data_IF_712343633380
#
_entry.id   IF_712343633380
#
_cell.length_a   1.000
_cell.length_b   1.000
_cell.length_c   1.000
_cell.angle_alpha   90.00
_cell.angle_beta   90.00
_cell.angle_gamma   90.00
#
_symmetry.space_group_name_H-M   'P 1'
#
loop_
_entity.id
_entity.type
_entity.pdbx_description
1 polymer ?
#
# COMPACT_ATOMS: atom_id res chain seq x y z
N UNK A 1 -11.15 6.72 -8.81
CA UNK A 1 -11.68 5.96 -8.48
C UNK A 1 -10.88 4.45 -8.94
N UNK A 2 -9.79 4.14 -8.94
CA UNK A 2 -9.08 3.38 -9.22
C UNK A 2 -9.01 2.15 -8.28
N UNK A 3 -8.63 2.51 -7.44
CA UNK A 3 -8.38 0.73 -6.16
C UNK A 3 -9.66 0.69 -5.49
N UNK A 4 -10.25 -0.69 -5.59
CA UNK A 4 -11.75 -0.95 -4.79
C UNK A 4 -12.88 -0.13 -5.16
N UNK A 5 -12.90 0.04 -6.50
CA UNK A 5 -14.32 0.44 -7.16
C UNK A 5 -15.37 -1.10 -7.30
N UNK A 6 -16.10 -1.23 -6.77
CA UNK A 6 -16.84 -2.63 -6.94
C UNK A 6 -16.96 -3.13 -8.63
N UNK A 7 -16.97 -4.12 -8.61
CA UNK A 7 -17.25 -4.83 -9.51
C UNK A 7 -18.37 -5.09 -9.64
N UNK A 8 -18.86 -4.71 -11.01
CA UNK A 8 -20.32 -5.10 -11.28
C UNK A 8 -20.31 -6.70 -11.52
N UNK A 9 -21.43 -7.42 -10.87
CA UNK A 9 -21.99 -9.09 -10.91
C UNK A 9 -22.83 -8.65 -12.33
N UNK A 10 -22.60 -9.67 -13.07
CA UNK A 10 -23.89 -10.17 -13.95
C UNK A 10 -24.14 -10.70 -13.92
N UNK A 11 -25.41 -11.51 -14.40
CA UNK A 11 -26.59 -12.57 -13.85
C UNK A 11 -25.95 -13.80 -13.86
N UNK A 12 -24.31 -13.93 -15.06
CA UNK A 12 -23.68 -15.36 -14.56
C UNK A 12 -22.52 -15.96 -13.35
N UNK A 13 -22.75 -14.82 -12.45
CA UNK A 13 -22.08 -14.37 -11.13
C UNK A 13 -20.15 -14.77 -11.54
N UNK A 14 -19.87 -14.19 -12.88
CA UNK A 14 -18.65 -14.24 -13.38
C UNK A 14 -18.52 -12.58 -12.66
N UNK A 15 -17.52 -11.70 -12.58
CA UNK A 15 -16.97 -10.26 -11.68
C UNK A 15 -16.42 -10.11 -12.55
N UNK A 16 -17.03 -8.93 -13.50
CA UNK A 16 -16.01 -8.37 -14.90
C UNK A 16 -15.68 -7.22 -14.56
N UNK A 17 -14.51 -6.24 -14.56
CA UNK A 17 -13.73 -5.33 -14.11
C UNK A 17 -14.00 -4.23 -15.43
N UNK A 18 -15.44 -4.14 -16.02
CA UNK A 18 -15.43 -3.62 -17.32
C UNK A 18 -15.24 -2.29 -17.40
N UNK A 19 -15.72 -1.46 -16.67
CA UNK A 19 -15.13 0.10 -16.37
C UNK A 19 -13.91 0.24 -15.52
N UNK A 20 -12.48 -0.60 -15.24
CA UNK A 20 -11.58 -0.81 -14.77
C UNK A 20 -10.62 -0.73 -15.85
N UNK A 21 -9.87 0.41 -16.87
CA UNK A 21 -9.23 -0.13 -17.42
C UNK A 21 -7.83 -0.05 -16.83
N UNK A 22 -7.23 -0.30 -15.67
CA UNK A 22 -6.61 0.14 -15.18
C UNK A 22 -5.89 -0.92 -14.13
N UNK A 23 -6.87 -1.60 -14.51
CA UNK A 23 -5.98 -2.95 -13.38
C UNK A 23 -5.44 -3.80 -14.92
N UNK A 24 -4.48 -5.00 -14.32
CA UNK A 24 -3.95 -5.66 -15.64
C UNK A 24 -3.81 -6.84 -14.73
N UNK A 25 -3.83 -7.19 -13.60
CA UNK A 25 -3.25 -8.58 -13.02
C UNK A 25 -4.30 -8.80 -11.73
N UNK A 26 -5.61 -9.18 -11.15
CA UNK A 26 -5.29 -8.81 -9.96
C UNK A 26 -6.33 -10.38 -9.48
N UNK A 27 -5.75 -11.15 -8.24
CA UNK A 27 -6.49 -11.94 -7.58
C UNK A 27 -7.84 -11.76 -7.54
N UNK A 28 -8.73 -12.30 -7.70
CA UNK A 28 -10.52 -11.70 -7.57
C UNK A 28 -10.83 -12.76 -5.87
N UNK A 29 -11.05 -11.55 -5.29
CA UNK A 29 -11.74 -12.18 -3.91
C UNK A 29 -13.49 -11.95 -4.00
N UNK A 30 -14.16 -13.33 -3.34
CA UNK A 30 -15.73 -12.98 -3.07
C UNK A 30 -15.84 -13.77 -1.86
N UNK A 31 -16.62 -12.48 -1.11
CA UNK A 31 -17.38 -12.65 -0.34
C UNK A 31 -18.37 -13.64 0.02
N UNK A 32 -18.78 -13.90 -0.79
CA UNK A 32 -20.11 -14.42 -1.10
C UNK A 32 -19.99 -15.84 -1.48
N UNK A 33 -18.97 -16.02 -1.88
CA UNK A 33 -18.75 -17.82 -2.70
C UNK A 33 -17.81 -18.34 -2.09
N UNK A 34 -17.46 -18.10 -0.47
CA UNK A 34 -16.47 -18.48 -0.22
C UNK A 34 -14.65 -18.60 -0.67
N UNK A 35 -14.41 -17.52 -1.60
CA UNK A 35 -12.90 -17.20 -1.71
C UNK A 35 -12.75 -16.39 -1.12
N UNK A 36 -12.11 -16.80 -0.73
CA UNK A 36 -11.58 -15.51 1.56
C UNK A 36 -11.47 -14.16 0.89
N UNK A 37 -12.33 -13.61 2.01
CA UNK A 37 -11.86 -12.51 2.36
C UNK A 37 -10.76 -11.97 2.35
N UNK A 38 -10.27 -10.80 1.64
CA UNK A 38 -8.68 -10.10 1.60
C UNK A 38 -8.32 -9.74 3.54
N UNK A 39 -8.41 -10.83 4.06
CA UNK A 39 -8.07 -10.97 5.68
C UNK A 39 -7.28 -10.20 5.91
N UNK A 40 -5.55 -9.73 4.89
CA UNK A 40 -5.06 -9.22 5.23
C UNK A 40 -5.32 -7.58 5.52
N UNK A 41 -6.00 -7.04 4.60
CA UNK A 41 -7.22 -5.43 4.74
C UNK A 41 -7.50 -5.36 6.64
N UNK A 42 -8.01 -6.64 7.20
CA UNK A 42 -8.43 -6.23 8.25
C UNK A 42 -8.01 -6.26 9.75
N UNK A 43 -6.34 -6.22 8.78
CA UNK A 43 -5.12 -6.26 10.01
C UNK A 43 -5.00 -4.37 10.27
N UNK A 44 -5.71 -4.09 9.35
CA UNK A 44 -5.03 -2.28 8.86
C UNK A 44 -6.19 -1.65 9.18
N UNK A 45 -7.39 -2.02 9.67
CA UNK A 45 -8.41 -1.45 10.35
C UNK A 45 -8.72 -1.57 11.71
N UNK A 46 -9.34 -0.88 12.53
CA UNK A 46 -9.50 -0.41 13.94
C UNK A 46 -9.82 -1.66 14.74
N UNK A 47 -9.96 -2.39 15.72
CA UNK A 47 -10.72 -3.39 16.57
C UNK A 47 -11.89 -3.03 16.74
N UNK A 48 -13.01 -3.47 16.93
CA UNK A 48 -14.54 -2.36 17.26
C UNK A 48 -14.67 -2.57 18.84
N UNK A 49 -13.90 -2.33 19.62
CA UNK A 49 -13.76 -1.71 20.75
C UNK A 49 -13.59 -0.34 21.06
N UNK A 50 -12.53 -0.12 19.98
CA UNK A 50 -12.42 1.10 19.63
C UNK A 50 -12.62 2.17 18.81
N UNK A 51 -13.49 1.84 18.33
CA UNK A 51 -14.95 2.66 18.05
C UNK A 51 -16.76 2.19 18.80
N UNK A 52 -17.02 3.43 18.73
CA UNK A 52 -18.29 3.26 18.92
C UNK A 52 -19.31 3.23 18.36
N UNK A 53 -20.77 2.09 18.83
CA UNK A 53 -21.14 1.06 17.85
C UNK A 53 -21.71 1.87 16.78
N UNK A 54 -22.70 3.04 16.69
CA UNK A 54 -23.02 3.38 16.02
C UNK A 54 -22.64 3.73 14.70
N UNK A 55 -21.21 3.71 14.70
CA UNK A 55 -19.77 4.38 13.92
C UNK A 55 -19.44 3.16 12.99
N UNK A 56 -19.41 1.89 13.57
CA UNK A 56 -19.15 0.60 13.20
C UNK A 56 -19.88 -0.50 12.12
N UNK A 57 -18.98 -0.56 10.66
CA UNK A 57 -19.25 -1.39 9.67
C UNK A 57 -20.39 -0.72 9.01
N UNK A 58 -20.30 0.59 9.20
CA UNK A 58 -21.96 1.69 8.37
C UNK A 58 -21.35 2.57 7.47
N UNK A 59 -22.53 2.26 6.77
CA UNK A 59 -21.88 3.49 5.09
C UNK A 59 -21.53 4.80 6.07
N UNK A 60 -20.69 5.67 5.48
CA UNK A 60 -20.18 7.09 5.86
C UNK A 60 -19.41 6.55 7.74
N UNK A 61 -19.46 5.59 8.53
CA UNK A 61 -18.82 5.32 9.21
C UNK A 61 -17.31 5.13 9.37
N UNK A 62 -17.15 3.97 10.27
CA UNK A 62 -15.31 3.36 10.53
C UNK A 62 -15.30 1.91 10.09
N UNK A 63 -14.58 1.44 9.16
CA UNK A 63 -14.11 0.14 8.88
C UNK A 63 -13.76 -0.29 10.43
N UNK A 64 -14.35 -1.37 10.73
CA UNK A 64 -13.52 -2.27 12.16
C UNK A 64 -13.47 -3.49 11.90
N UNK A 65 -12.59 -4.34 12.23
CA UNK A 65 -12.65 -5.64 12.65
C UNK A 65 -11.72 -6.18 14.03
N UNK A 66 -11.84 -7.20 14.09
CA UNK A 66 -11.24 -8.15 15.38
C UNK A 66 -9.61 -6.83 16.45
N UNK A 67 -8.79 -6.57 15.27
CA UNK A 67 -7.48 -5.85 16.31
C UNK A 67 -6.79 -5.18 15.28
N UNK A 68 -6.28 -3.83 15.24
CA UNK A 68 -5.44 -3.65 14.32
C UNK A 68 -4.18 -3.94 14.72
N UNK A 69 -3.19 -4.87 13.37
CA UNK A 69 -2.10 -5.27 13.62
C UNK A 69 -0.97 -4.08 12.92
N UNK A 70 -1.66 -3.42 12.03
CA UNK A 70 -1.00 -2.50 11.21
C UNK A 70 -1.19 -0.89 11.00
N UNK A 71 -0.52 0.01 10.93
CA UNK A 71 -1.18 1.06 10.92
C UNK A 71 0.07 1.51 9.88
N UNK A 72 -0.15 2.95 9.29
CA UNK A 72 0.76 4.05 8.78
C UNK A 72 1.03 4.62 9.58
N UNK A 73 2.94 4.84 9.24
CA UNK A 73 3.79 5.74 10.39
C UNK A 73 3.05 7.26 10.23
N UNK A 74 3.23 7.74 11.18
CA UNK A 74 2.71 9.47 11.28
C UNK A 74 3.30 10.16 10.49
N UNK A 75 4.84 9.82 10.09
CA UNK A 75 5.55 10.32 8.87
C UNK A 75 4.92 10.44 7.44
N UNK A 76 4.57 8.75 7.06
CA UNK A 76 3.62 9.07 5.94
C UNK A 76 2.49 9.62 5.97
N UNK A 77 1.56 9.54 6.43
CA UNK A 77 -0.11 10.28 7.21
C UNK A 77 0.82 12.14 7.05
N UNK A 78 1.64 12.47 7.37
CA UNK A 78 1.91 13.70 7.50
C UNK A 78 2.33 14.14 5.69
N UNK A 79 2.92 13.30 5.32
CA UNK A 79 3.10 13.53 3.77
C UNK A 79 2.40 13.83 2.76
N UNK A 80 1.32 12.80 3.29
CA UNK A 80 0.04 12.77 2.51
C UNK A 80 -0.72 13.72 2.81
N UNK A 81 -0.90 14.42 4.20
CA UNK A 81 -1.99 15.31 4.28
C UNK A 81 -0.79 17.14 3.60
N UNK A 82 0.09 16.98 3.80
CA UNK A 82 1.20 17.84 3.20
C UNK A 82 1.13 18.32 1.94
N UNK A 83 1.32 16.96 0.66
CA UNK A 83 1.12 16.64 -0.41
C UNK A 83 -0.01 16.99 -0.54
N UNK A 84 -1.47 16.73 -0.13
CA UNK A 84 -2.68 17.25 -0.30
C UNK A 84 -2.61 18.78 -0.63
N UNK A 85 -2.41 19.00 0.47
CA UNK A 85 -2.36 20.53 0.72
C UNK A 85 -1.61 21.72 -0.50
N UNK A 86 -0.17 20.94 -0.57
CA UNK A 86 0.85 21.73 -1.16
C UNK A 86 0.68 21.71 -2.94
N UNK A 87 -0.02 20.62 -3.31
CA UNK A 87 0.34 19.81 -4.34
C UNK A 87 -1.36 19.60 -4.87
N UNK A 88 -2.19 19.54 -4.22
CA UNK A 88 -3.53 19.34 -4.53
C UNK A 88 -3.57 17.67 -4.78
N UNK A 89 -3.28 17.11 -4.20
CA UNK A 89 -2.73 15.34 -4.45
C UNK A 89 -4.38 14.80 -4.28
N UNK A 90 -5.04 14.21 -4.92
CA UNK A 90 -5.95 13.64 -5.46
C UNK A 90 -6.38 12.31 -4.07
N UNK A 91 -4.94 11.70 -4.40
CA UNK A 91 -4.90 10.31 -3.47
C UNK A 91 -4.85 10.42 -2.20
N UNK A 92 -4.41 11.19 -1.73
CA UNK A 92 -4.32 11.64 -0.32
C UNK A 92 -5.61 10.85 0.55
N UNK A 93 -7.10 11.45 0.24
CA UNK A 93 -8.21 11.12 0.81
C UNK A 93 -8.62 9.94 0.49
N UNK A 94 -8.25 9.02 -0.56
CA UNK A 94 -8.64 7.19 -0.75
C UNK A 94 -7.42 6.58 -0.30
N UNK A 95 -6.28 7.51 0.15
CA UNK A 95 -4.91 6.46 0.36
C UNK A 95 -5.15 5.95 2.14
N UNK A 96 -5.82 7.24 2.90
CA UNK A 96 -6.25 7.51 4.47
C UNK A 96 -7.06 8.39 5.01
N UNK A 97 -8.10 7.76 5.23
CA UNK A 97 -8.86 8.72 6.18
C UNK A 97 -8.90 8.87 7.62
N UNK A 98 -9.65 9.81 8.27
CA UNK A 98 -9.83 10.15 9.35
C UNK A 98 -11.35 10.52 9.75
N UNK A 99 -11.45 10.37 11.21
CA UNK A 99 -12.47 10.59 11.50
C UNK A 99 -12.67 11.05 13.30
N UNK A 100 -13.08 12.02 13.52
CA UNK A 100 -13.00 12.57 14.96
C UNK A 100 -14.55 12.43 15.41
N UNK A 101 -14.94 12.15 16.99
CA UNK A 101 -15.71 12.20 17.72
C UNK A 101 -16.40 10.62 18.03
N UNK A 102 -16.10 9.53 17.07
CA UNK A 102 -16.22 8.27 17.02
C UNK A 102 -15.77 7.40 17.48
N UNK A 103 -14.84 7.43 18.81
CA UNK A 103 -14.11 6.90 19.51
C UNK A 103 -14.67 7.79 20.88
N UNK A 104 -14.63 7.26 22.21
CA UNK A 104 -14.61 7.66 23.41
C UNK A 104 -12.80 7.16 24.48
N UNK A 105 -12.18 6.86 22.61
CA UNK A 105 -11.19 6.67 23.63
C UNK A 105 -9.41 7.70 23.03
N UNK A 106 -9.88 7.90 21.31
CA UNK A 106 -8.99 7.99 20.80
C UNK A 106 -10.29 9.77 20.17
N UNK A 107 -9.09 11.14 20.14
CA UNK A 107 -9.78 11.90 19.61
C UNK A 107 -9.86 11.76 18.15
N UNK A 108 -8.88 11.28 17.21
CA UNK A 108 -9.34 10.76 16.10
C UNK A 108 -8.81 9.20 15.94
N UNK A 109 -9.86 8.42 14.47
CA UNK A 109 -9.61 7.32 14.78
C UNK A 109 -9.66 7.37 13.03
N UNK A 110 -8.06 7.08 12.53
CA UNK A 110 -7.54 7.17 10.67
C UNK A 110 -7.68 5.38 10.30
N UNK A 111 -7.44 5.65 8.91
CA UNK A 111 -7.29 3.77 8.83
C UNK A 111 -6.83 4.00 7.42
N UNK A 112 -6.22 2.91 6.67
CA UNK A 112 -5.90 2.79 4.99
C UNK A 112 -7.32 2.79 4.47
N UNK A 113 -7.51 3.32 3.77
CA UNK A 113 -8.80 3.17 2.93
C UNK A 113 -8.37 2.87 1.34
N UNK A 114 -7.64 2.14 1.19
CA UNK A 114 -7.62 1.67 -0.55
C UNK A 114 -8.47 0.78 -0.51
N UNK A 115 -8.64 -0.59 0.26
CA UNK A 115 -9.31 -1.46 0.39
C UNK A 115 -9.65 -1.83 1.78
N UNK A 116 -10.74 -0.97 2.33
CA UNK A 116 -12.27 -1.56 2.71
C UNK A 116 -13.27 -1.63 2.49
N UNK A 117 -13.27 -2.31 1.37
CA UNK A 117 -14.43 -3.58 1.47
C UNK A 117 -15.53 -2.39 0.45
N UNK A 118 -16.64 -3.46 0.16
CA UNK A 118 -18.03 -2.99 -0.09
C UNK A 118 -18.98 -2.75 0.72
N UNK A 119 -19.88 -1.82 0.54
CA UNK A 119 -21.08 -1.48 1.08
C UNK A 119 -22.66 -1.55 0.77
N UNK A 120 -22.17 -2.09 -0.64
CA UNK A 120 -23.65 -2.67 -1.27
C UNK A 120 -24.82 -3.09 -0.93
N UNK A 121 -24.50 -4.00 0.11
CA UNK A 121 -25.35 -4.89 1.11
C UNK A 121 -25.55 -4.52 2.20
N UNK A 122 -25.64 -2.84 2.67
CA UNK A 122 -25.63 -2.60 4.04
C UNK A 122 -24.72 -2.70 5.29
N UNK A 123 -24.33 -4.25 4.87
CA UNK A 123 -23.07 -4.50 5.78
C UNK A 123 -21.85 -4.70 4.94
N UNK A 124 -20.73 -4.26 5.55
CA UNK A 124 -19.30 -4.10 4.95
C UNK A 124 -18.69 -5.32 5.10
N UNK A 125 -18.77 -5.66 3.43
CA UNK A 125 -17.64 -7.18 2.92
C UNK A 125 -16.50 -6.69 2.90
N UNK A 126 -15.11 -7.65 3.27
CA UNK A 126 -14.14 -7.49 2.76
C UNK A 126 -14.07 -8.10 1.44
N UNK A 127 -14.20 -8.46 0.25
CA UNK A 127 -14.11 -8.61 -1.22
C UNK A 127 -13.35 -7.83 -2.05
N UNK A 128 -12.48 -6.89 -2.24
CA UNK A 128 -11.97 -6.24 -2.28
C UNK A 128 -10.45 -7.14 -3.44
N UNK A 129 -10.56 -6.65 -4.77
CA UNK A 129 -9.78 -7.70 -5.34
C UNK A 129 -8.35 -7.52 -4.65
N UNK A 130 -7.45 -8.66 -4.61
CA UNK A 130 -5.52 -8.16 -4.45
C UNK A 130 -5.25 -7.91 -6.09
N UNK A 131 -5.20 -6.77 -5.92
CA UNK A 131 -4.10 -5.93 -7.35
C UNK A 131 -2.98 -6.38 -7.05
N UNK A 132 -1.98 -7.14 -7.82
CA UNK A 132 -0.89 -7.47 -8.02
C UNK A 132 -0.10 -6.46 -9.48
N UNK A 133 -0.81 -5.98 -10.38
CA UNK A 133 -0.54 -5.07 -11.30
C UNK A 133 -1.79 -4.59 -11.92
N UNK A 134 -1.08 -3.14 -12.09
CA UNK A 134 -1.79 -1.92 -12.50
C UNK A 134 -1.60 -0.71 -13.72
N UNK A 135 -1.64 -0.36 -14.49
CA UNK A 135 -1.30 0.41 -15.20
C UNK A 135 -0.34 1.23 -14.77
N UNK A 136 -0.52 1.98 -13.56
CA UNK A 136 0.35 3.13 -13.37
C UNK A 136 1.69 2.07 -12.71
N UNK A 137 1.88 1.22 -12.48
CA UNK A 137 2.59 0.22 -12.31
C UNK A 137 3.62 -0.03 -13.77
N UNK A 138 2.95 0.19 -14.41
CA UNK A 138 3.96 0.25 -16.28
C UNK A 138 4.63 1.63 -16.44
N UNK A 139 4.05 2.18 -15.92
CA UNK A 139 4.70 3.95 -16.18
C UNK A 139 6.00 3.91 -15.01
N UNK A 140 5.87 3.35 -13.88
CA UNK A 140 6.71 3.48 -12.90
C UNK A 140 8.02 3.12 -13.39
N UNK A 141 7.61 1.10 -13.63
CA UNK A 141 8.82 0.24 -14.32
C UNK A 141 9.28 1.02 -15.46
N UNK A 142 8.71 1.53 -16.36
CA UNK A 142 9.21 2.33 -17.60
C UNK A 142 9.99 3.32 -17.12
N UNK A 143 10.02 4.21 -16.22
CA UNK A 143 10.82 5.23 -15.67
C UNK A 143 11.94 4.74 -14.79
N UNK A 144 11.46 3.90 -13.81
CA UNK A 144 12.33 3.25 -13.55
C UNK A 144 13.95 2.58 -14.96
N UNK A 145 13.09 2.10 -15.57
CA UNK A 145 14.32 1.30 -16.30
C UNK A 145 15.15 3.07 -17.40
N UNK A 146 14.21 3.59 -17.45
CA UNK A 146 15.09 4.84 -18.34
C UNK A 146 16.21 5.68 -17.21
N UNK A 147 15.58 5.60 -15.97
CA UNK A 147 16.35 5.99 -14.73
C UNK A 147 17.87 5.41 -14.51
N UNK A 148 17.83 3.60 -15.19
CA UNK A 148 18.97 3.25 -15.12
C UNK A 148 19.59 3.16 -16.12
N UNK A 149 18.56 3.92 -17.02
CA UNK A 149 19.72 3.85 -18.75
C UNK A 149 20.12 5.16 -18.99
N UNK A 150 20.19 6.03 -17.82
CA UNK A 150 20.71 7.49 -17.49
C UNK A 150 19.93 8.39 -18.23
N UNK A 151 18.43 7.75 -18.05
CA UNK A 151 17.58 8.76 -19.97
C UNK A 151 16.75 9.74 -18.79
N UNK A 152 17.34 10.82 -18.07
CA UNK A 152 16.23 10.90 -16.83
C UNK A 152 15.51 11.90 -17.31
N UNK A 153 15.13 12.28 -18.44
CA UNK A 153 13.94 13.19 -19.10
C UNK A 153 13.27 12.32 -19.27
N UNK A 154 13.38 11.24 -20.34
CA UNK A 154 12.14 10.04 -20.58
C UNK A 154 11.76 9.45 -19.39
N UNK A 155 12.57 9.60 -18.20
CA UNK A 155 12.03 8.55 -17.02
C UNK A 155 10.97 9.71 -15.86
N UNK A 156 11.32 11.06 -16.33
CA UNK A 156 10.48 12.11 -15.92
C UNK A 156 9.03 11.99 -17.04
N UNK A 157 9.22 12.04 -17.91
CA UNK A 157 7.99 11.84 -18.74
C UNK A 157 7.03 11.04 -18.46
N UNK A 158 7.88 9.43 -18.25
CA UNK A 158 6.61 8.58 -17.75
C UNK A 158 6.21 8.50 -15.92
N UNK A 159 7.63 9.58 -14.71
CA UNK A 159 6.58 9.87 -14.07
C UNK A 159 5.47 11.00 -14.00
N UNK A 160 5.76 11.58 -14.86
CA UNK A 160 5.09 12.90 -15.08
C UNK A 160 3.55 12.49 -15.51
N UNK A 161 3.31 11.15 -16.24
CA UNK A 161 2.10 10.66 -16.63
C UNK A 161 1.05 10.35 -14.74
N UNK A 162 1.90 9.52 -14.13
CA UNK A 162 1.12 9.25 -12.95
C UNK A 162 0.95 10.69 -12.25
N UNK A 163 1.78 11.53 -12.20
CA UNK A 163 2.01 13.07 -11.84
C UNK A 163 0.99 14.00 -11.70
N UNK A 164 0.24 13.90 -13.27
CA UNK A 164 -0.78 14.65 -13.71
C UNK A 164 -1.96 14.40 -13.07
N UNK A 165 -2.32 12.81 -13.23
CA UNK A 165 -3.10 11.89 -12.44
C UNK A 165 -3.54 12.78 -11.34
N UNK A 166 -2.51 12.54 -10.55
CA UNK A 166 -2.69 12.57 -9.06
C UNK A 166 -2.84 14.38 -8.92
N UNK A 167 -2.31 15.07 -9.34
CA UNK A 167 -1.97 16.89 -8.93
C UNK A 167 -2.43 17.43 -10.22
N UNK A 168 -3.07 17.01 -11.28
CA UNK A 168 -3.89 17.91 -12.11
C UNK A 168 -3.18 18.38 -12.94
N UNK A 169 -1.49 18.14 -12.81
CA UNK A 169 -0.32 19.41 -13.54
C UNK A 169 0.45 18.19 -14.52
N UNK A 170 0.60 18.63 -15.87
CA UNK A 170 1.63 17.74 -16.84
C UNK A 170 2.95 17.55 -16.31
N UNK A 171 3.68 18.81 -16.42
CA UNK A 171 4.84 18.98 -15.98
C UNK A 171 4.95 19.17 -14.21
N UNK A 172 4.71 17.90 -13.21
CA UNK A 172 4.78 18.10 -11.74
C UNK A 172 6.17 18.23 -11.79
N UNK A 173 7.02 16.97 -12.18
CA UNK A 173 8.32 16.74 -12.27
C UNK A 173 9.18 17.41 -12.98
N UNK A 174 10.21 18.67 -13.01
CA UNK A 174 10.89 19.23 -13.95
C UNK A 174 12.40 19.26 -14.11
N UNK A 175 13.00 18.62 -13.16
CA UNK A 175 14.41 18.27 -12.55
C UNK A 175 14.73 17.01 -13.23
N UNK A 176 15.46 17.33 -14.13
CA UNK A 176 16.32 15.72 -15.06
C UNK A 176 17.37 15.46 -14.80
N UNK A 177 17.92 15.47 -12.98
CA UNK A 177 19.22 15.26 -12.43
C UNK A 177 19.16 13.53 -12.34
N UNK A 178 19.67 12.96 -12.15
CA UNK A 178 19.79 11.72 -11.82
C UNK A 178 19.01 11.74 -9.93
N UNK A 179 19.46 12.56 -8.51
CA UNK A 179 19.00 12.76 -7.82
C UNK A 179 17.78 12.72 -7.61
N UNK A 180 16.98 14.03 -8.27
CA UNK A 180 16.09 14.27 -8.54
C UNK A 180 14.98 13.32 -8.90
N UNK A 181 15.32 12.60 -10.03
CA UNK A 181 14.49 11.71 -10.53
C UNK A 181 14.79 10.37 -10.06
N UNK A 182 15.59 9.76 -8.75
CA UNK A 182 15.40 8.68 -8.04
C UNK A 182 14.76 9.36 -7.03
N UNK A 183 14.55 10.19 -6.53
CA UNK A 183 13.57 10.62 -5.47
C UNK A 183 12.66 10.86 -5.95
N UNK A 184 11.99 11.60 -7.19
CA UNK A 184 10.40 11.40 -7.70
C UNK A 184 10.16 9.64 -7.55
N UNK A 185 10.91 9.24 -7.81
CA UNK A 185 10.60 7.79 -8.11
C UNK A 185 10.13 7.33 -7.21
N UNK A 186 11.30 7.33 -5.78
CA UNK A 186 10.73 7.09 -4.68
C UNK A 186 9.45 7.13 -3.86
N UNK A 187 9.40 8.46 -4.44
CA UNK A 187 8.41 9.26 -3.34
C UNK A 187 6.72 9.10 -4.24
N UNK A 188 6.70 8.94 -5.48
CA UNK A 188 5.76 8.29 -6.43
C UNK A 188 5.58 7.12 -5.94
N UNK A 189 6.32 6.47 -6.07
CA UNK A 189 5.82 4.79 -5.81
C UNK A 189 5.22 4.59 -4.52
N UNK A 190 6.21 5.47 -3.57
CA UNK A 190 5.24 5.54 -2.06
C UNK A 190 3.84 5.94 -1.96
N UNK A 191 3.73 6.59 -2.81
CA UNK A 191 2.12 7.27 -2.54
C UNK A 191 1.01 6.68 -3.52
N UNK A 192 1.52 6.38 -4.79
CA UNK A 192 1.07 5.54 -5.35
C UNK A 192 0.34 4.44 -4.68
N UNK A 193 1.10 3.18 -4.77
CA UNK A 193 1.25 1.94 -4.26
C UNK A 193 1.30 1.67 -2.87
N UNK A 194 0.85 2.18 -1.89
CA UNK A 194 0.68 2.20 -0.73
C UNK A 194 -0.31 1.00 -0.66
N UNK A 195 -0.26 0.37 0.85
CA UNK A 195 -0.86 -1.44 0.67
C UNK A 195 -1.18 -2.09 -0.53
N UNK A 196 -0.58 -2.30 -1.92
CA UNK A 196 -0.09 -2.95 -2.59
C UNK A 196 0.56 -3.82 -2.47
N UNK A 197 1.49 -4.04 -1.60
CA UNK A 197 2.22 -5.15 -1.37
C UNK A 197 3.41 -5.16 -2.40
N UNK A 198 3.79 -4.05 -3.20
CA UNK A 198 4.87 -3.86 -3.99
C UNK A 198 6.27 -3.10 -3.39
N UNK A 199 5.86 -2.19 -2.62
CA UNK A 199 6.79 -0.95 -2.08
C UNK A 199 8.30 -1.81 -1.60
N UNK A 200 8.03 -2.86 -0.81
CA UNK A 200 9.48 -3.43 -0.20
C UNK A 200 10.53 -3.81 -1.33
N UNK A 201 9.60 -4.46 -2.23
CA UNK A 201 10.94 -4.48 -3.35
C UNK A 201 11.33 -3.48 -4.30
N UNK A 202 10.31 -2.92 -4.45
CA UNK A 202 10.92 -1.38 -5.01
C UNK A 202 11.87 -0.29 -4.49
N UNK A 203 11.79 -0.42 -2.79
CA UNK A 203 12.88 0.49 -1.80
C UNK A 203 13.90 -0.67 -2.11
N UNK A 204 14.40 -1.41 -2.35
CA UNK A 204 15.23 -2.41 -2.26
C UNK A 204 16.14 -2.04 -3.35
N UNK A 205 14.85 -1.93 -4.77
CA UNK A 205 15.81 -1.80 -6.09
C UNK A 205 16.38 -0.37 -5.71
N UNK A 206 15.75 0.38 -5.52
CA UNK A 206 16.47 1.99 -5.85
C UNK A 206 17.06 2.62 -4.57
N UNK A 207 17.42 1.61 -3.41
CA UNK A 207 18.41 2.07 -2.52
C UNK A 207 17.59 2.89 -1.47
N UNK A 208 16.19 2.65 -1.06
CA UNK A 208 15.63 3.50 -0.53
C UNK A 208 14.71 3.18 0.62
N UNK A 209 15.25 1.46 1.12
CA UNK A 209 14.85 1.05 2.14
C UNK A 209 15.23 1.16 3.54
N UNK A 210 16.38 1.62 3.76
CA UNK A 210 16.84 1.85 4.58
C UNK A 210 16.31 3.81 5.41
N UNK A 211 16.01 3.78 4.46
CA UNK A 211 15.39 5.16 4.20
C UNK A 211 13.67 5.29 4.89
N UNK A 212 13.35 4.28 4.61
CA UNK A 212 11.56 3.91 4.49
C UNK A 212 11.25 2.99 5.78
N UNK A 213 11.81 1.82 5.42
CA UNK A 213 11.51 0.99 6.65
C UNK A 213 13.12 0.61 6.93
N UNK A 214 13.66 1.41 8.16
CA UNK A 214 14.76 1.51 9.06
C UNK A 214 15.33 0.35 9.88
N UNK A 215 15.14 -1.13 9.16
CA UNK A 215 15.02 -2.12 10.29
C UNK A 215 16.33 -1.76 10.86
N UNK A 216 17.54 -2.05 10.58
CA UNK A 216 18.79 -1.70 10.59
C UNK A 216 19.04 -0.96 11.63
N UNK A 217 18.27 0.45 11.88
CA UNK A 217 18.03 1.25 12.65
C UNK A 217 16.60 1.46 13.44
N UNK A 218 15.94 0.38 13.83
CA UNK A 218 14.96 0.57 14.58
C UNK A 218 15.28 0.36 15.78
N UNK A 219 15.15 1.51 16.94
CA UNK A 219 15.33 1.38 18.32
C UNK A 219 14.89 0.13 18.64
N UNK A 220 15.63 -0.51 19.51
CA UNK A 220 15.29 -1.84 20.69
C UNK A 220 14.25 -1.21 21.69
N UNK A 221 12.96 -0.79 21.02
CA UNK A 221 12.09 -0.28 22.61
C UNK A 221 11.62 -1.72 23.18
N UNK A 222 12.37 -2.47 23.70
CA UNK A 222 12.22 -3.17 25.20
C UNK A 222 10.69 -3.88 24.31
N UNK A 223 9.89 -4.08 23.26
CA UNK A 223 9.13 -4.57 22.89
C UNK A 223 9.62 -5.89 22.52
N UNK A 224 9.22 -7.25 23.52
CA UNK A 224 9.52 -8.42 23.20
C UNK A 224 9.38 -8.98 21.71
N UNK A 225 10.27 -9.18 20.37
CA UNK A 225 10.26 -9.71 19.44
C UNK A 225 10.53 -8.20 18.24
N UNK A 226 10.45 -7.37 19.05
CA UNK A 226 11.41 -6.03 18.14
C UNK A 226 12.48 -6.50 17.48
N UNK A 227 12.46 -6.04 16.07
CA UNK A 227 14.09 -6.17 15.64
C UNK A 227 14.93 -5.11 15.54
N UNK A 228 15.11 -4.76 16.91
CA UNK A 228 16.13 -3.73 17.32
C UNK A 228 17.20 -3.82 16.64
N UNK A 229 18.05 -3.02 15.70
CA UNK A 229 18.97 -2.65 15.28
C UNK A 229 20.07 -4.03 15.02
N UNK A 230 19.22 -4.37 13.55
CA UNK A 230 19.99 -5.61 13.56
C UNK A 230 21.36 -5.41 12.92
N UNK A 231 22.45 -6.49 12.98
CA UNK A 231 23.90 -6.34 12.52
C UNK A 231 23.85 -7.29 11.02
N UNK A 232 22.34 -7.83 11.00
CA UNK A 232 22.29 -8.44 9.54
C UNK A 232 22.22 -8.31 8.57
N UNK A 233 23.18 -8.14 7.22
CA UNK A 233 22.89 -7.53 6.02
C UNK A 233 21.98 -7.71 5.53
N UNK A 234 21.66 -8.41 5.00
CA UNK A 234 20.38 -9.05 4.20
C UNK A 234 18.90 -9.15 5.05
N UNK A 235 19.35 -8.19 6.48
CA UNK A 235 17.62 -8.19 7.24
C UNK A 235 16.32 -7.56 6.22
N UNK A 236 16.68 -7.41 4.96
CA UNK A 236 15.63 -6.85 4.04
C UNK A 236 15.18 -8.19 3.08
N UNK A 237 15.76 -9.18 3.33
CA UNK A 237 15.50 -10.44 2.14
C UNK A 237 15.04 -11.78 3.03
N UNK A 238 13.59 -12.58 3.04
CA UNK A 238 12.74 -12.65 3.52
C UNK A 238 13.34 -14.15 3.98
N UNK A 239 14.01 -14.74 5.25
CA UNK A 239 14.36 -16.26 5.60
C UNK A 239 13.54 -17.14 4.81
N UNK A 240 14.39 -18.22 4.28
CA UNK A 240 13.70 -19.34 4.02
C UNK A 240 13.30 -20.06 4.82
N UNK A 241 11.94 -20.34 5.07
CA UNK A 241 11.48 -21.62 5.76
C UNK A 241 12.06 -22.66 6.26
N UNK A 242 11.96 -22.62 7.76
CA UNK A 242 12.71 -23.96 7.94
C UNK A 242 11.66 -25.49 7.88
N UNK A 243 10.45 -25.16 7.57
CA UNK A 243 10.29 -26.81 6.82
C UNK A 243 10.41 -26.66 5.39
N UNK A 244 10.52 -25.69 4.13
CA UNK A 244 11.13 -25.71 3.11
C UNK A 244 12.09 -26.28 3.21
N UNK A 245 13.50 -25.97 4.27
CA UNK A 245 14.83 -26.07 4.10
C UNK A 245 15.18 -27.97 4.73
N UNK A 246 13.94 -28.03 5.81
CA UNK A 246 14.18 -29.29 6.29
C UNK A 246 13.07 -30.53 5.00
N UNK A 247 12.77 -30.16 4.26
CA UNK A 247 11.87 -30.96 2.75
C UNK A 247 13.19 -30.84 1.60
N UNK A 248 14.19 -30.04 1.69
CA UNK A 248 14.82 -29.93 0.55
C UNK A 248 16.44 -29.54 0.72
N UNK A 249 17.31 -30.78 1.11
CA UNK A 249 18.69 -30.51 1.61
C UNK A 249 19.59 -29.67 0.49
N UNK A 250 18.90 -29.45 -0.44
CA UNK A 250 19.50 -28.51 -1.49
C UNK A 250 19.50 -26.95 -0.77
N UNK A 251 18.47 -26.67 -0.30
CA UNK A 251 18.23 -24.99 0.31
C UNK A 251 19.22 -25.15 1.47
N UNK A 252 19.90 -23.73 1.17
CA UNK A 252 20.95 -23.42 2.33
C UNK A 252 19.36 -21.88 2.62
N UNK A 253 19.33 -21.64 4.43
CA UNK A 253 19.49 -20.31 4.85
C UNK A 253 19.77 -19.14 3.84
N UNK A 254 18.87 -18.08 3.82
CA UNK A 254 19.23 -16.66 3.63
C UNK A 254 20.54 -16.44 4.70
N UNK A 255 21.67 -16.15 4.07
CA UNK A 255 22.57 -15.32 4.88
C UNK A 255 22.19 -14.11 5.90
N UNK A 256 22.66 -14.31 7.57
CA UNK A 256 22.21 -14.03 8.75
C UNK A 256 21.51 -14.15 9.53
N UNK A 257 20.34 -15.20 8.55
CA UNK A 257 18.97 -15.53 9.36
C UNK A 257 19.33 -17.15 9.75
N UNK A 258 20.47 -17.61 10.26
CA UNK A 258 20.89 -18.80 10.65
C UNK A 258 20.17 -18.76 12.07
#
# INVERSE_FOLDING_TARGET
NVVGSPVARESDGVIYTKANKEIAFALHVDATNEVHSASYIQRFIWGSTQVKASYRNVEGGVPVSSNQWFCYADEFIGELKRNKEQNNDQRSDVTYMERTGVSDMYEKVGWPNKFTGDWSSGTLLYDDDLILYRYAQYYMFRAELYYYRKQYKEALGELNVVAQRAYGKADFYTSATQQDVLEALAAENRWEFAEEGNLWFTYIRLGYIDTYCPLKYWPNTGVEGGVGGSTNPNIYLFPISTSAINKNSNLRQTEGWS
#
